data_IF_462673099710
#
_entry.id   IF_462673099710
#
_cell.length_a   1.000
_cell.length_b   1.000
_cell.length_c   1.000
_cell.angle_alpha   90.00
_cell.angle_beta   90.00
_cell.angle_gamma   90.00
#
_symmetry.space_group_name_H-M   'P 1'
#
loop_
_entity.id
_entity.type
_entity.pdbx_description
1 polymer ?
#
# COMPACT_ATOMS: atom_id res chain seq x y z
N UNK A 1 6.19 31.01 -12.54
CA UNK A 1 6.38 30.40 -11.52
C UNK A 1 5.52 28.83 -10.48
N UNK A 2 4.23 28.95 -10.65
CA UNK A 2 3.50 28.48 -10.35
C UNK A 2 3.64 26.67 -11.23
N UNK A 3 4.16 26.90 -12.37
CA UNK A 3 4.17 25.06 -12.99
C UNK A 3 5.57 24.43 -12.44
N UNK A 4 6.83 25.08 -12.14
CA UNK A 4 7.98 24.78 -11.54
C UNK A 4 7.85 24.26 -10.20
N UNK A 5 6.72 24.92 -9.50
CA UNK A 5 6.45 24.25 -8.14
C UNK A 5 5.35 22.99 -7.78
N UNK A 6 4.38 23.32 -9.04
CA UNK A 6 3.89 21.89 -8.70
C UNK A 6 4.82 20.75 -9.04
N UNK A 7 5.52 20.79 -10.10
CA UNK A 7 6.70 19.71 -10.28
C UNK A 7 7.24 19.57 -9.33
N UNK A 8 8.31 20.33 -8.33
CA UNK A 8 9.08 20.19 -7.41
C UNK A 8 7.98 19.43 -6.10
N UNK A 9 7.10 19.76 -5.91
CA UNK A 9 6.03 18.70 -4.76
C UNK A 9 5.77 18.03 -5.34
N UNK A 10 5.47 17.69 -6.83
CA UNK A 10 5.31 16.09 -7.08
C UNK A 10 6.57 15.15 -7.25
N UNK A 11 7.38 15.79 -7.47
CA UNK A 11 8.78 15.27 -7.34
C UNK A 11 9.28 14.81 -6.08
N UNK A 12 9.30 15.94 -5.30
CA UNK A 12 9.12 15.88 -3.88
C UNK A 12 8.41 14.40 -2.85
N UNK A 13 7.17 14.44 -3.48
CA UNK A 13 6.06 13.33 -3.05
C UNK A 13 6.96 11.93 -3.38
N UNK A 14 7.18 11.85 -4.75
CA UNK A 14 7.84 10.83 -5.18
C UNK A 14 8.86 10.30 -4.73
N UNK A 15 9.19 11.18 -4.33
CA UNK A 15 11.01 10.73 -3.76
C UNK A 15 11.27 10.37 -2.27
N UNK A 16 9.69 11.13 -1.46
CA UNK A 16 9.45 10.67 -0.32
C UNK A 16 8.73 9.29 0.04
N UNK A 17 8.24 9.00 -0.95
CA UNK A 17 7.16 7.49 -1.35
C UNK A 17 8.99 6.20 -1.71
N UNK A 18 9.63 7.08 -2.68
CA UNK A 18 10.87 6.19 -2.93
C UNK A 18 11.71 5.83 -1.99
N UNK A 19 11.72 7.04 -0.89
CA UNK A 19 13.13 6.28 0.38
C UNK A 19 12.23 5.89 1.41
N UNK A 20 10.75 5.82 1.74
CA UNK A 20 9.77 4.84 2.68
C UNK A 20 10.02 3.60 1.81
N UNK A 21 10.48 3.37 0.23
CA UNK A 21 10.43 1.94 -0.02
C UNK A 21 11.85 1.31 0.55
N UNK A 22 12.96 2.46 -0.10
CA UNK A 22 14.59 1.67 0.10
C UNK A 22 14.81 1.66 1.70
N UNK A 23 13.97 2.18 2.91
CA UNK A 23 14.03 2.13 4.12
C UNK A 23 13.39 0.86 4.83
N UNK A 24 11.84 0.59 4.45
CA UNK A 24 11.31 -0.78 4.75
C UNK A 24 12.12 -1.72 3.58
N UNK A 25 12.90 -1.43 2.68
CA UNK A 25 13.30 -2.74 2.04
C UNK A 25 14.88 -3.37 3.14
N UNK A 26 15.27 -2.40 3.36
CA UNK A 26 16.83 -2.43 4.82
C UNK A 26 16.21 -2.57 5.84
N UNK A 27 15.45 -1.70 6.36
CA UNK A 27 15.18 -2.11 7.72
C UNK A 27 13.95 -3.03 8.10
N UNK A 28 12.94 -3.08 7.78
CA UNK A 28 11.04 -3.31 7.34
C UNK A 28 10.72 -2.29 8.19
N UNK A 29 10.75 -1.42 8.13
CA UNK A 29 10.42 -0.09 9.09
C UNK A 29 9.38 0.76 7.54
N UNK A 30 8.17 0.86 8.25
CA UNK A 30 8.03 1.43 6.77
C UNK A 30 6.99 2.61 7.61
N UNK A 31 6.57 4.06 6.90
CA UNK A 31 5.02 4.80 7.23
C UNK A 31 4.24 3.77 7.36
N UNK A 32 3.46 4.13 8.44
CA UNK A 32 1.68 3.59 8.65
C UNK A 32 1.29 3.72 7.57
N UNK A 33 -0.08 2.64 7.80
CA UNK A 33 -0.82 2.60 6.39
C UNK A 33 -1.66 4.28 6.53
N UNK A 34 -2.19 4.51 7.29
CA UNK A 34 -2.55 5.78 6.73
C UNK A 34 -1.99 6.91 5.93
N UNK A 35 -1.31 7.04 7.25
CA UNK A 35 0.02 8.00 6.32
C UNK A 35 0.39 7.86 4.75
N UNK A 36 0.59 6.36 4.63
CA UNK A 36 1.05 6.28 3.35
C UNK A 36 0.23 6.32 1.91
N UNK A 37 -0.79 6.09 2.47
CA UNK A 37 -2.13 6.04 1.32
C UNK A 37 -2.38 8.07 1.64
N UNK A 38 -2.06 8.72 2.60
CA UNK A 38 -2.30 10.12 2.69
C UNK A 38 -1.31 10.95 1.91
N UNK A 39 -0.02 9.68 1.32
CA UNK A 39 0.60 10.64 0.53
C UNK A 39 0.71 9.93 -0.73
N UNK A 40 0.39 9.11 -0.51
CA UNK A 40 -0.05 8.28 -1.96
C UNK A 40 -1.33 9.31 -3.08
N UNK A 41 -2.19 9.41 -2.30
CA UNK A 41 -3.21 10.30 -2.94
C UNK A 41 -2.94 11.52 -2.88
N UNK A 42 -1.79 12.39 -2.31
CA UNK A 42 -1.01 13.51 -2.63
C UNK A 42 -0.44 13.40 -3.90
N UNK A 43 0.23 11.90 -4.22
CA UNK A 43 0.90 12.14 -5.06
C UNK A 43 -0.03 12.43 -6.52
N UNK A 44 -1.14 11.05 -6.19
CA UNK A 44 -2.23 11.20 -7.35
C UNK A 44 -2.74 12.64 -7.72
N UNK A 45 -3.44 13.55 -7.11
CA UNK A 45 -4.09 14.79 -7.06
C UNK A 45 -2.59 15.47 -8.02
N UNK A 46 -1.39 15.80 -7.10
CA UNK A 46 -0.66 16.58 -7.77
C UNK A 46 -0.04 15.83 -9.15
N UNK A 47 -0.19 14.97 -9.82
CA UNK A 47 0.29 14.83 -10.87
C UNK A 47 -0.83 15.10 -11.61
N UNK A 48 -2.75 14.70 -11.60
CA UNK A 48 -3.74 15.40 -12.13
C UNK A 48 -3.41 16.72 -12.48
N UNK A 49 -3.14 17.39 -11.80
CA UNK A 49 -3.46 19.03 -11.14
C UNK A 49 -2.00 18.98 -12.33
N UNK A 50 -0.95 18.62 -12.56
CA UNK A 50 0.24 19.11 -13.41
C UNK A 50 -0.38 18.37 -14.54
N UNK A 51 -0.49 17.82 -15.24
CA UNK A 51 -1.57 17.25 -16.49
C UNK A 51 -1.91 18.71 -17.13
N UNK A 52 -2.67 19.47 -16.23
CA UNK A 52 -3.47 20.16 -16.89
C UNK A 52 -2.57 21.83 -16.78
N UNK A 53 -1.60 22.16 -16.27
CA UNK A 53 -0.51 23.00 -16.45
C UNK A 53 0.56 22.58 -17.32
N UNK A 54 0.99 21.52 -17.42
CA UNK A 54 1.65 20.85 -18.94
C UNK A 54 1.21 20.47 -19.70
N UNK A 55 -0.06 20.70 -20.43
CA UNK A 55 -0.92 19.84 -21.46
C UNK A 55 -0.41 21.18 -22.21
N UNK A 56 0.13 22.35 -22.53
CA UNK A 56 0.86 22.58 -23.40
C UNK A 56 1.77 23.86 -22.81
N UNK A 57 3.19 23.44 -23.68
CA UNK A 57 3.05 22.98 -25.19
C UNK A 57 3.19 21.53 -24.76
N UNK A 58 2.94 20.61 -25.57
CA UNK A 58 2.88 19.24 -25.57
C UNK A 58 4.30 18.43 -25.51
N UNK A 59 4.87 18.53 -24.43
CA UNK A 59 6.07 18.06 -24.10
C UNK A 59 6.46 16.49 -23.89
N UNK A 60 7.29 16.50 -23.19
CA UNK A 60 7.12 14.96 -22.69
C UNK A 60 6.80 14.96 -21.14
N UNK A 61 7.21 16.17 -20.37
CA UNK A 61 6.21 16.24 -19.20
C UNK A 61 4.64 16.53 -19.03
N UNK A 62 4.13 16.75 -20.60
CA UNK A 62 2.70 16.13 -20.66
C UNK A 62 2.15 14.33 -20.94
N UNK A 63 3.30 14.17 -21.54
CA UNK A 63 2.70 12.94 -21.35
C UNK A 63 3.00 11.98 -20.16
N UNK A 64 3.97 12.28 -19.69
CA UNK A 64 4.11 11.75 -18.06
C UNK A 64 2.79 12.20 -17.42
N UNK A 65 2.52 13.48 -17.15
CA UNK A 65 1.22 13.78 -16.04
C UNK A 65 0.12 13.03 -16.94
N UNK A 66 -0.02 12.85 -18.54
CA UNK A 66 -1.10 12.26 -18.72
C UNK A 66 -1.74 11.15 -18.11
N UNK A 67 -0.69 10.18 -18.03
CA UNK A 67 -1.18 8.75 -17.59
C UNK A 67 -1.62 8.59 -15.75
N UNK A 68 -1.85 9.82 -15.14
CA UNK A 68 -2.49 10.31 -14.00
C UNK A 68 -3.80 10.59 -14.34
N UNK A 69 -4.22 11.18 -15.62
CA UNK A 69 -5.91 11.78 -15.93
C UNK A 69 -6.35 10.83 -16.98
N UNK A 70 -5.32 10.28 -18.07
CA UNK A 70 -6.23 9.51 -19.10
C UNK A 70 -5.84 8.41 -18.71
N UNK A 71 -4.85 7.53 -18.55
CA UNK A 71 -4.84 6.16 -17.76
C UNK A 71 -5.89 5.67 -16.55
N UNK A 72 -6.36 6.26 -16.03
CA UNK A 72 -7.95 5.55 -15.69
C UNK A 72 -8.71 5.55 -16.52
N UNK A 73 -8.91 6.55 -17.50
CA UNK A 73 -10.03 6.40 -18.50
C UNK A 73 -10.22 5.03 -19.29
N UNK A 74 -8.49 5.54 -19.93
CA UNK A 74 -8.43 3.98 -20.84
C UNK A 74 -8.52 2.85 -19.86
N UNK A 75 -7.78 2.73 -18.33
CA UNK A 75 -8.38 1.39 -17.73
C UNK A 75 -9.55 0.90 -17.34
N UNK A 76 -10.69 2.26 -17.53
CA UNK A 76 -12.32 1.86 -16.95
C UNK A 76 -12.66 1.48 -18.65
N UNK A 77 -12.46 1.79 -19.55
CA UNK A 77 -12.92 1.83 -21.06
C UNK A 77 -12.28 0.42 -21.45
N UNK A 78 -10.89 -0.03 -20.84
CA UNK A 78 -10.55 -0.88 -21.76
C UNK A 78 -11.32 -2.46 -20.65
N UNK A 79 -11.68 -2.10 -19.56
CA UNK A 79 -12.43 -2.79 -18.68
C UNK A 79 -13.63 -3.33 -19.48
N UNK A 80 -14.58 -2.23 -19.53
CA UNK A 80 -15.65 -1.93 -19.83
C UNK A 80 -15.87 -2.96 -21.49
N UNK A 81 -14.81 -2.48 -22.09
CA UNK A 81 -14.53 -3.35 -23.56
C UNK A 81 -14.60 -4.66 -23.82
N UNK A 82 -13.28 -5.69 -22.99
CA UNK A 82 -13.37 -6.90 -22.91
C UNK A 82 -12.70 -7.60 -21.50
N UNK A 83 -12.60 -6.58 -21.08
CA UNK A 83 -11.88 -7.10 -19.12
C UNK A 83 -10.62 -7.10 -19.22
N UNK A 84 -9.81 -7.36 -19.97
CA UNK A 84 -8.06 -7.99 -20.12
C UNK A 84 -7.33 -6.60 -19.70
N UNK A 85 -7.08 -6.26 -21.11
CA UNK A 85 -6.46 -4.65 -21.17
C UNK A 85 -7.18 -3.70 -20.17
N UNK A 86 -8.08 -3.15 -20.07
CA UNK A 86 -8.42 -2.51 -18.94
C UNK A 86 -7.89 -2.99 -17.50
N UNK A 87 -8.00 -4.31 -17.14
CA UNK A 87 -7.60 -5.07 -16.25
C UNK A 87 -5.74 -4.94 -15.94
N UNK A 88 -4.98 -4.92 -16.97
CA UNK A 88 -3.97 -4.82 -16.93
C UNK A 88 -3.39 -3.00 -16.95
N UNK A 89 -4.08 -2.26 -17.47
CA UNK A 89 -3.82 -0.66 -17.06
C UNK A 89 -4.22 -0.63 -15.86
N UNK A 90 -5.61 -0.86 -15.23
CA UNK A 90 -5.72 -0.47 -13.88
C UNK A 90 -4.97 -1.32 -12.69
N UNK A 91 -4.32 -2.26 -12.89
CA UNK A 91 -3.22 -3.30 -12.51
C UNK A 91 -2.02 -2.11 -12.14
N UNK A 92 -1.82 -1.21 -12.84
CA UNK A 92 -1.00 -0.41 -11.96
C UNK A 92 -1.13 0.64 -11.50
N UNK A 93 -2.53 0.47 -10.73
CA UNK A 93 -2.71 1.79 -10.33
C UNK A 93 -3.30 1.12 -8.91
N UNK A 94 -3.61 -0.32 -8.71
CA UNK A 94 -3.19 -1.17 -7.63
C UNK A 94 -2.42 -0.50 -5.94
N UNK A 95 -1.13 -0.35 -6.54
CA UNK A 95 -0.35 0.12 -5.82
C UNK A 95 -0.72 1.42 -5.22
N UNK A 96 -1.41 2.10 -5.58
CA UNK A 96 -2.47 3.34 -4.79
C UNK A 96 -3.41 3.16 -3.25
N UNK A 97 -3.72 1.48 -3.48
CA UNK A 97 -4.52 0.63 -2.02
C UNK A 97 -3.97 0.79 -1.62
N UNK A 98 -4.53 1.54 0.03
CA UNK A 98 -3.91 0.83 1.57
C UNK A 98 -4.04 -0.78 1.41
N UNK A 99 -3.18 -1.33 2.06
CA UNK A 99 -3.18 -2.75 2.52
C UNK A 99 -4.48 -2.49 3.24
N UNK A 100 -4.97 -3.51 3.27
CA UNK A 100 -6.52 -4.10 4.36
C UNK A 100 -6.17 -4.16 5.78
N UNK A 101 -6.59 -3.86 6.67
CA UNK A 101 -6.43 -4.28 8.23
C UNK A 101 -7.08 -5.01 8.62
N UNK A 102 -6.92 -6.41 8.56
CA UNK A 102 -7.54 -7.71 9.19
C UNK A 102 -7.43 -7.33 10.86
N UNK A 103 -6.59 -6.73 11.66
CA UNK A 103 -6.49 -7.24 13.01
C UNK A 103 -5.78 -5.98 13.89
N UNK A 104 -6.39 -5.30 14.51
CA UNK A 104 -5.67 -4.02 14.97
C UNK A 104 -5.83 -4.11 16.98
N UNK A 105 -4.94 -3.85 17.12
CA UNK A 105 -4.44 -3.75 18.89
C UNK A 105 -3.88 -2.25 18.91
N UNK A 106 -3.43 -1.92 20.20
CA UNK A 106 -3.16 -0.84 20.45
C UNK A 106 -1.33 -1.06 20.11
N UNK A 107 -0.39 -2.31 20.25
CA UNK A 107 0.72 -2.45 19.68
C UNK A 107 1.39 -3.35 18.25
N UNK A 108 0.38 -3.63 18.26
CA UNK A 108 0.19 -4.89 16.42
C UNK A 108 -0.95 -4.33 15.67
N UNK A 109 -0.42 -4.81 14.47
CA UNK A 109 -1.80 -4.65 13.73
C UNK A 109 -1.25 -5.93 12.40
N UNK A 110 -2.44 -6.09 11.78
CA UNK A 110 -1.85 -7.33 10.62
C UNK A 110 -2.39 -6.70 9.55
N UNK A 111 -2.01 -6.64 8.61
CA UNK A 111 -2.15 -6.14 6.97
C UNK A 111 -2.43 -7.51 6.32
N UNK A 112 -3.42 -7.54 5.62
CA UNK A 112 -3.87 -8.72 4.60
C UNK A 112 -2.65 -7.73 3.18
N UNK A 113 -1.87 -8.88 2.98
CA UNK A 113 -0.79 -8.97 1.49
C UNK A 113 -1.88 -8.84 0.31
N UNK A 114 -3.18 -8.32 0.70
CA UNK A 114 -3.99 -8.36 -0.75
C UNK A 114 -3.84 -7.31 -1.54
N UNK A 115 -2.74 -7.38 -2.38
CA UNK A 115 -2.58 -6.02 -3.18
C UNK A 115 -2.99 -6.30 -4.77
N UNK A 116 -4.10 -6.72 -5.22
CA UNK A 116 -4.21 -6.84 -6.54
C UNK A 116 -5.33 -8.40 -7.03
N UNK A 117 -5.94 -7.89 -7.94
CA UNK A 117 -6.87 -9.09 -8.26
C UNK A 117 -6.22 -10.32 -8.34
N UNK A 118 -4.93 -10.64 -8.04
CA UNK A 118 -4.03 -11.82 -8.68
C UNK A 118 -3.26 -12.26 -7.03
N UNK A 119 -3.96 -11.54 -5.73
CA UNK A 119 -3.35 -12.03 -5.07
C UNK A 119 -3.66 -13.43 -4.61
N UNK A 120 -2.76 -14.55 -4.57
CA UNK A 120 -3.05 -15.40 -3.43
C UNK A 120 -3.49 -14.96 -2.23
N UNK A 121 -5.17 -15.72 -1.75
CA UNK A 121 -4.97 -15.03 -0.23
C UNK A 121 -4.58 -15.82 0.95
N UNK A 122 -4.68 -15.25 1.88
CA UNK A 122 -4.03 -16.59 3.13
C UNK A 122 -2.56 -15.90 3.32
N UNK A 123 -2.33 -14.78 3.04
CA UNK A 123 -0.96 -14.24 3.38
C UNK A 123 -1.00 -12.46 3.70
N UNK A 124 -0.74 -12.89 5.23
CA UNK A 124 -0.47 -11.43 6.07
C UNK A 124 0.79 -11.06 6.35
N UNK A 125 0.50 -10.17 7.03
CA UNK A 125 2.23 -9.75 7.55
C UNK A 125 1.46 -8.68 8.79
N UNK A 126 2.53 -9.38 9.72
CA UNK A 126 2.46 -8.49 10.78
C UNK A 126 3.36 -7.13 11.24
N UNK A 127 3.02 -6.12 11.92
CA UNK A 127 3.91 -4.97 12.24
C UNK A 127 3.22 -4.74 13.90
N UNK A 128 4.71 -4.33 14.19
CA UNK A 128 4.11 -3.28 15.44
C UNK A 128 4.11 -1.54 15.41
N UNK A 129 3.68 -1.18 15.74
CA UNK A 129 3.41 0.22 15.79
C UNK A 129 4.16 1.01 16.41
N UNK A 130 4.93 2.12 15.84
CA UNK A 130 5.99 3.32 16.05
C UNK A 130 5.31 4.37 15.88
N UNK A 131 4.34 4.68 16.21
CA UNK A 131 3.66 6.00 16.10
C UNK A 131 3.62 6.46 14.47
N UNK A 132 3.91 7.23 13.82
CA UNK A 132 3.47 7.36 12.33
C UNK A 132 4.73 6.32 11.82
N UNK A 133 5.44 5.32 11.83
CA UNK A 133 5.98 4.18 11.39
C UNK A 133 5.47 3.15 11.91
N UNK A 134 5.78 2.05 11.13
CA UNK A 134 5.22 0.51 11.65
C UNK A 134 6.55 -0.51 11.37
N UNK A 135 7.01 -1.20 12.25
CA UNK A 135 7.95 -2.27 12.16
C UNK A 135 7.65 -3.71 11.65
N UNK A 136 8.12 -4.18 10.72
CA UNK A 136 7.47 -5.16 9.80
C UNK A 136 8.26 -6.62 10.86
N UNK A 137 7.68 -7.02 11.73
CA UNK A 137 7.79 -8.21 12.67
C UNK A 137 7.83 -9.46 11.91
N UNK A 138 6.96 -9.74 10.63
CA UNK A 138 6.88 -10.87 10.70
C UNK A 138 5.99 -11.29 9.03
N UNK A 139 5.50 -12.45 8.78
CA UNK A 139 5.00 -12.88 7.64
C UNK A 139 4.07 -14.08 8.36
N UNK A 140 3.10 -14.27 8.15
CA UNK A 140 1.99 -15.08 8.61
C UNK A 140 1.09 -15.67 7.40
N UNK A 141 1.29 -16.73 7.38
CA UNK A 141 0.91 -17.79 6.22
C UNK A 141 -0.52 -18.39 6.71
N UNK A 142 -2.02 -18.34 6.11
CA UNK A 142 -2.76 -19.23 6.68
C UNK A 142 -4.11 -19.82 5.60
N UNK A 143 -4.06 -21.00 5.69
CA UNK A 143 -5.38 -21.73 4.79
C UNK A 143 -6.64 -20.99 4.75
N UNK A 144 -6.76 -20.13 6.26
CA UNK A 144 -8.04 -19.44 6.61
C UNK A 144 -7.89 -17.89 6.13
N UNK A 145 -8.85 -17.42 5.71
CA UNK A 145 -8.82 -16.11 5.48
C UNK A 145 -9.45 -15.41 6.81
N UNK A 146 -8.53 -15.01 6.98
CA UNK A 146 -8.40 -14.12 8.65
C UNK A 146 -9.76 -12.90 8.29
N UNK A 147 -9.55 -12.59 7.20
CA UNK A 147 -10.14 -11.05 7.21
C UNK A 147 -11.72 -11.65 7.19
N UNK A 148 -12.29 -12.77 7.01
CA UNK A 148 -13.67 -12.77 7.61
C UNK A 148 -13.96 -13.39 8.94
N UNK A 149 -13.46 -14.07 9.42
CA UNK A 149 -12.95 -14.05 11.38
C UNK A 149 -12.22 -12.88 12.28
N UNK A 150 -12.39 -12.12 11.88
CA UNK A 150 -10.93 -11.08 13.13
C UNK A 150 -11.01 -11.25 14.23
N UNK A 151 -12.36 -11.43 14.91
CA UNK A 151 -12.62 -11.66 16.48
C UNK A 151 -11.74 -13.04 16.95
N UNK A 152 -11.58 -13.84 15.96
CA UNK A 152 -10.58 -15.49 16.36
C UNK A 152 -8.84 -14.63 16.89
N UNK A 153 -8.57 -13.43 16.28
CA UNK A 153 -7.27 -12.99 16.44
C UNK A 153 -6.59 -12.96 17.54
N UNK A 154 -5.82 -13.73 18.68
CA UNK A 154 -5.22 -13.26 19.73
C UNK A 154 -3.74 -13.58 19.41
N UNK A 155 -3.37 -11.93 20.24
CA UNK A 155 -1.95 -12.21 20.05
C UNK A 155 -2.01 -11.94 21.72
N UNK A 156 -0.67 -13.29 21.78
CA UNK A 156 -0.53 -12.92 23.38
C UNK A 156 1.34 -12.98 23.34
N UNK A 157 1.54 -12.26 24.32
CA UNK A 157 3.20 -11.90 24.70
C UNK A 157 3.73 -12.41 26.43
N UNK A 158 4.35 -13.43 25.83
CA UNK A 158 4.92 -14.24 26.49
C UNK A 158 6.37 -13.96 26.66
N UNK A 159 6.97 -14.11 27.99
CA UNK A 159 8.46 -13.41 28.37
C UNK A 159 9.53 -13.60 27.20
N UNK A 160 9.74 -14.32 26.59
CA UNK A 160 10.68 -14.46 25.39
C UNK A 160 9.87 -15.05 24.19
N UNK A 161 8.70 -14.69 23.71
CA UNK A 161 7.48 -15.15 23.00
C UNK A 161 6.41 -14.28 22.36
N UNK A 162 6.26 -14.06 20.75
CA UNK A 162 5.15 -13.63 20.50
C UNK A 162 4.58 -14.61 19.69
N UNK A 163 3.21 -14.84 20.02
CA UNK A 163 2.08 -16.03 19.30
C UNK A 163 0.92 -15.24 19.24
N UNK A 164 0.55 -15.59 17.79
CA UNK A 164 -0.62 -15.30 17.21
C UNK A 164 -1.20 -16.36 16.74
N UNK A 165 -2.71 -16.65 17.56
CA UNK A 165 -3.83 -17.69 17.35
C UNK A 165 -4.90 -17.03 16.34
N UNK A 166 -5.18 -17.91 15.93
CA UNK A 166 -6.45 -18.02 15.47
C UNK A 166 -7.48 -19.29 15.61
N UNK A 167 -8.94 -18.95 15.98
CA UNK A 167 -9.42 -20.28 16.22
C UNK A 167 -9.06 -20.91 17.58
N UNK A 168 -7.81 -20.93 18.00
CA UNK A 168 -7.31 -21.44 19.54
C UNK A 168 -5.51 -22.05 18.80
N UNK A 169 -5.50 -22.11 16.97
CA UNK A 169 -4.37 -22.07 16.24
C UNK A 169 -3.44 -21.83 16.29
N UNK A 170 -2.17 -21.84 16.28
CA UNK A 170 -0.72 -20.94 16.40
C UNK A 170 -0.82 -20.80 14.92
N UNK A 171 -0.81 -19.54 14.59
CA UNK A 171 -0.27 -19.11 13.03
C UNK A 171 0.52 -18.53 13.03
N UNK A 172 1.47 -17.89 14.19
CA UNK A 172 2.86 -17.51 14.35
C UNK A 172 3.14 -17.34 15.61
N UNK A 173 4.56 -17.92 14.84
CA UNK A 173 5.31 -17.75 16.40
C UNK A 173 6.67 -17.01 16.24
N UNK A 174 7.09 -15.59 17.25
CA UNK A 174 8.54 -15.06 17.07
C UNK A 174 9.37 -15.21 18.49
N UNK A 175 10.26 -15.65 18.66
CA UNK A 175 11.02 -15.73 19.85
C UNK A 175 11.76 -14.23 19.62
N UNK A 176 11.20 -13.26 21.06
CA UNK A 176 12.46 -12.16 21.52
C UNK A 176 13.71 -12.64 21.98
N UNK A 177 14.60 -11.93 21.79
CA UNK A 177 16.02 -11.87 22.39
C UNK A 177 15.85 -10.61 23.19
#
# INVERSE_FOLDING_TARGET
MLKKKILLIHLSILGLLFLNLLFFSVSGITLNNTVKLSIKIAFFISGFIAFFFYLKPFTKLSLYFSYFTIGPIIGFLGWLADGIMGAIVISFYFWILPNLEVYFNNDYIIYSKTGGPLSAGGQYELYEKLGLFENRIGKIQSNDILEENPNDIKIIHKKHELLIYHKDTIIFTKYLN
#
